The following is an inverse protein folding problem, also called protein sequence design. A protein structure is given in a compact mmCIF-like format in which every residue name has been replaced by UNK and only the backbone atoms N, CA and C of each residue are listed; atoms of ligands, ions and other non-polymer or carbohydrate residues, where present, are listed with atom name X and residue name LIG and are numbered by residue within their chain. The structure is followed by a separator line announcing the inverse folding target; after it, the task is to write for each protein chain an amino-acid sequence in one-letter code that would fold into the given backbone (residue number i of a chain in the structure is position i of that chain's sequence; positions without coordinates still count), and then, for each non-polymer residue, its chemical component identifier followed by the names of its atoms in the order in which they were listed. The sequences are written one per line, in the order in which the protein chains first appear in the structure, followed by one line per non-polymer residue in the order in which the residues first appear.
data_IF_338290114288
#
_entry.id   IF_338290114288
#
_cell.length_a   1.000
_cell.length_b   1.000
_cell.length_c   1.000
_cell.angle_alpha   90.00
_cell.angle_beta   90.00
_cell.angle_gamma   90.00
#
_symmetry.space_group_name_H-M   'P 1'
#
loop_
_entity.id
_entity.type
_entity.pdbx_description
1 polymer ?
#
# COMPACT_ATOMS: atom_id res chain seq x y z
N UNK A 1 -11.62 -20.69 -10.46
CA UNK A 1 -12.05 -20.06 -9.05
C UNK A 1 -11.20 -20.55 -8.05
N UNK A 2 -9.70 -20.76 -8.20
CA UNK A 2 -8.83 -21.13 -6.91
C UNK A 2 -8.95 -20.68 -5.56
N UNK A 3 -9.71 -21.90 -4.98
CA UNK A 3 -9.98 -22.02 -3.64
C UNK A 3 -9.03 -21.00 -2.81
N UNK A 4 -8.51 -19.71 -2.02
CA UNK A 4 -7.59 -19.49 -1.09
C UNK A 4 -8.32 -19.87 0.07
N UNK A 5 -7.31 -21.16 0.44
CA UNK A 5 -6.97 -21.63 1.66
C UNK A 5 -7.28 -20.94 2.59
N UNK A 6 -7.69 -20.60 3.86
CA UNK A 6 -8.13 -20.19 5.30
C UNK A 6 -6.72 -19.75 5.90
N UNK A 7 -5.72 -19.26 5.06
CA UNK A 7 -4.49 -19.20 6.00
C UNK A 7 -4.72 -18.29 7.45
N UNK A 8 -3.99 -18.71 8.11
CA UNK A 8 -3.78 -17.65 9.56
C UNK A 8 -3.48 -16.17 9.45
N UNK A 9 -3.74 -15.46 9.55
CA UNK A 9 -3.97 -14.12 8.90
C UNK A 9 -2.53 -13.67 10.14
N UNK A 10 -2.13 -13.84 10.82
CA UNK A 10 -0.87 -13.57 11.50
C UNK A 10 0.12 -14.26 11.44
N UNK A 11 -0.04 -15.31 10.86
CA UNK A 11 1.39 -16.10 10.00
C UNK A 11 2.02 -15.54 8.93
N UNK A 12 0.34 -15.08 7.91
CA UNK A 12 0.79 -14.31 6.69
C UNK A 12 1.32 -13.36 6.37
N UNK A 13 1.27 -12.38 7.55
CA UNK A 13 1.69 -11.37 8.13
C UNK A 13 3.45 -10.90 7.93
N UNK A 14 3.96 -12.28 9.16
CA UNK A 14 5.39 -12.04 9.39
C UNK A 14 6.42 -12.65 8.38
N UNK A 15 5.26 -13.55 7.06
CA UNK A 15 6.35 -14.36 6.05
C UNK A 15 5.98 -13.08 4.94
N UNK A 16 4.80 -11.82 4.70
CA UNK A 16 5.00 -11.34 3.88
C UNK A 16 6.22 -10.49 4.74
N UNK A 17 6.23 -9.56 5.90
CA UNK A 17 7.12 -8.48 6.54
C UNK A 17 8.48 -9.23 6.12
N UNK A 18 8.49 -10.18 6.22
CA UNK A 18 10.10 -11.04 6.14
C UNK A 18 10.70 -10.81 4.20
N UNK A 19 10.10 -10.87 3.62
CA UNK A 19 10.23 -10.56 2.27
C UNK A 19 10.56 -8.94 2.16
N UNK A 20 10.01 -8.02 3.13
CA UNK A 20 10.59 -6.47 2.69
C UNK A 20 11.27 -6.44 3.82
N UNK A 21 12.45 -7.18 4.93
CA UNK A 21 13.11 -7.08 5.72
C UNK A 21 12.24 -6.46 6.64
N UNK A 22 11.29 -6.35 6.66
CA UNK A 22 10.62 -5.67 8.40
C UNK A 22 10.22 -6.57 8.85
N UNK A 23 9.66 -6.38 10.14
CA UNK A 23 9.52 -6.60 11.90
C UNK A 23 8.08 -6.24 11.77
N UNK A 24 7.14 -6.73 13.01
CA UNK A 24 5.98 -6.79 13.62
C UNK A 24 6.48 -5.09 13.89
N UNK A 25 6.81 -4.74 14.78
CA UNK A 25 7.44 -3.86 15.55
C UNK A 25 7.89 -2.73 14.25
N UNK A 26 8.67 -2.86 13.41
CA UNK A 26 8.92 -1.94 12.28
C UNK A 26 7.06 -1.46 11.33
N UNK A 27 6.35 -2.46 11.37
CA UNK A 27 5.40 -2.55 10.75
C UNK A 27 4.04 -1.44 11.54
N UNK A 28 4.08 -1.84 12.52
CA UNK A 28 3.51 -0.83 13.45
C UNK A 28 4.02 0.43 13.83
N UNK A 29 5.61 0.64 13.78
CA UNK A 29 6.09 1.80 13.87
C UNK A 29 5.59 2.93 12.33
N UNK A 30 5.71 2.65 11.39
CA UNK A 30 5.53 3.03 10.24
C UNK A 30 3.40 3.19 9.90
N UNK A 31 3.14 2.19 10.53
CA UNK A 31 1.51 2.48 11.05
C UNK A 31 1.21 3.46 11.58
N UNK A 32 2.06 3.41 12.90
CA UNK A 32 2.15 5.09 13.49
C UNK A 32 2.60 6.31 13.22
N UNK A 33 3.50 6.51 12.18
CA UNK A 33 3.71 7.31 11.76
C UNK A 33 3.26 7.95 10.60
N UNK A 34 2.06 7.26 9.96
CA UNK A 34 0.96 7.42 8.99
C UNK A 34 -0.41 7.81 9.85
N UNK A 35 -0.77 7.82 11.31
CA UNK A 35 -1.69 8.13 11.82
C UNK A 35 -2.93 6.66 11.60
N UNK A 36 -2.29 5.54 11.13
CA UNK A 36 -2.82 4.06 11.29
C UNK A 36 -3.68 4.38 9.58
N UNK A 37 -3.48 5.27 9.08
CA UNK A 37 -3.87 5.45 7.29
C UNK A 37 -2.72 5.19 6.33
N UNK A 38 -3.83 5.02 5.35
CA UNK A 38 -2.88 5.15 4.49
C UNK A 38 -2.02 6.26 3.73
N UNK A 39 -0.79 6.11 3.90
CA UNK A 39 -0.06 6.77 3.46
C UNK A 39 -0.04 8.37 2.09
N UNK A 40 -1.24 7.84 1.14
CA UNK A 40 -2.00 8.30 0.14
C UNK A 40 -2.75 8.86 0.48
N UNK A 41 -3.78 8.10 0.88
CA UNK A 41 -5.22 9.14 1.14
C UNK A 41 -5.78 9.59 2.17
N UNK A 42 -4.80 8.93 3.52
CA UNK A 42 -4.93 8.79 4.72
C UNK A 42 -6.53 8.27 5.37
N UNK A 43 -7.05 7.51 4.61
CA UNK A 43 -7.93 6.60 5.29
C UNK A 43 -7.38 5.82 6.53
N UNK A 44 -8.26 5.23 7.40
CA UNK A 44 -7.52 4.48 8.63
C UNK A 44 -8.57 3.64 8.73
N UNK A 45 -10.05 3.80 8.12
CA UNK A 45 -11.09 2.53 8.61
C UNK A 45 -11.01 1.90 7.53
N UNK A 46 -10.53 0.72 7.21
CA UNK A 46 -10.47 -0.28 6.04
C UNK A 46 -11.47 -1.38 6.79
N UNK A 47 -12.19 -1.74 7.30
CA UNK A 47 -12.88 -2.88 8.43
C UNK A 47 -11.91 -3.60 8.46
N UNK A 48 -10.88 -3.63 9.56
CA UNK A 48 -9.67 -4.20 9.93
C UNK A 48 -8.93 -5.06 8.79
N UNK A 49 -8.81 -4.63 7.44
CA UNK A 49 -7.93 -5.22 6.42
C UNK A 49 -6.61 -3.99 6.98
N UNK A 50 -5.58 -4.81 6.75
CA UNK A 50 -4.28 -4.22 6.64
C UNK A 50 -3.88 -3.83 5.43
N UNK A 51 -2.93 -2.46 5.76
CA UNK A 51 -2.43 -1.92 4.56
C UNK A 51 -1.10 -2.83 4.19
N UNK A 52 -0.95 -2.47 2.78
CA UNK A 52 0.04 -3.05 1.78
C UNK A 52 0.86 -2.59 2.10
N UNK A 53 1.76 -3.50 2.01
CA UNK A 53 3.92 -2.69 2.08
C UNK A 53 3.92 -2.26 0.79
N UNK A 54 4.09 -1.15 0.25
CA UNK A 54 4.11 -0.45 -0.79
C UNK A 54 5.88 -0.67 -0.98
N UNK A 55 6.64 -0.19 -1.95
CA UNK A 55 7.74 -0.40 -1.79
C UNK A 55 8.17 0.10 -3.38
N UNK A 56 9.39 -0.04 -3.91
CA UNK A 56 10.21 0.61 -5.08
C UNK A 56 10.38 -0.95 -5.82
N UNK A 57 10.44 -0.67 -6.99
CA UNK A 57 10.41 -2.20 -7.85
C UNK A 57 11.79 -2.40 -8.48
N UNK A 58 12.22 -1.07 -8.34
CA UNK A 58 13.92 -1.25 -8.45
C UNK A 58 14.58 -1.71 -7.85
N UNK A 59 14.81 -1.20 -6.42
CA UNK A 59 15.78 -1.16 -5.04
C UNK A 59 15.18 -1.67 -3.90
N UNK A 60 14.00 -2.13 -3.84
CA UNK A 60 12.99 -3.03 -2.92
C UNK A 60 12.80 -2.14 -1.55
N UNK A 61 13.27 -0.86 -1.43
CA UNK A 61 13.29 0.08 -0.43
C UNK A 61 11.45 0.59 -0.42
N UNK A 62 11.12 -0.07 0.92
CA UNK A 62 10.16 0.33 1.20
C UNK A 62 9.61 1.65 1.44
N UNK A 63 8.78 1.99 0.92
CA UNK A 63 8.19 3.56 1.13
C UNK A 63 7.32 3.61 2.00
N UNK A 64 6.43 3.29 1.85
CA UNK A 64 5.12 3.00 2.94
C UNK A 64 4.20 2.44 3.43
N UNK A 65 3.17 2.33 3.72
CA UNK A 65 1.80 1.51 4.12
C UNK A 65 0.87 1.96 3.41
N UNK A 66 0.22 1.29 2.45
CA UNK A 66 -1.10 1.81 1.72
C UNK A 66 -2.34 1.03 1.44
N UNK A 67 -3.44 1.52 1.13
CA UNK A 67 -4.57 1.06 1.10
C UNK A 67 -4.45 -0.03 -0.39
N UNK A 68 -5.37 -1.11 0.02
CA UNK A 68 -5.56 -1.69 -1.17
C UNK A 68 -5.82 -1.32 -2.99
N UNK A 69 -6.83 -0.16 -2.66
CA UNK A 69 -7.26 0.91 -4.32
C UNK A 69 -5.87 1.89 -4.17
N UNK A 70 -5.30 2.37 -3.11
CA UNK A 70 -4.08 3.33 -3.92
C UNK A 70 -2.54 2.55 -4.17
N UNK A 71 -2.31 1.19 -3.77
CA UNK A 71 -1.31 0.63 -3.90
C UNK A 71 -1.73 -0.54 -5.36
N UNK A 72 -3.18 -0.66 -5.59
CA UNK A 72 -3.26 -1.04 -7.00
C UNK A 72 -3.02 -0.01 -8.10
N UNK A 73 -4.02 1.15 -7.62
CA UNK A 73 -3.69 2.31 -8.75
C UNK A 73 -2.45 2.85 -8.99
N UNK A 74 -1.09 3.08 -7.91
CA UNK A 74 0.31 3.05 -8.39
C UNK A 74 0.72 2.04 -10.16
N UNK A 75 0.28 1.05 -9.10
CA UNK A 75 0.41 -0.13 -10.37
C UNK A 75 -0.08 0.18 -11.40
N UNK A 76 -1.20 0.60 -12.09
CA UNK A 76 -1.86 0.82 -12.83
C UNK A 76 -1.12 2.08 -13.87
N UNK A 77 -0.41 2.92 -13.34
CA UNK A 77 0.54 3.50 -13.72
C UNK A 77 1.94 3.04 -13.92
N UNK A 78 1.91 2.46 -13.62
CA UNK A 78 3.36 1.43 -13.30
C UNK A 78 4.55 2.49 -12.55
N UNK A 79 3.70 2.65 -11.11
CA UNK A 79 5.02 3.68 -10.07
C UNK A 79 5.50 4.68 -11.05
N UNK A 80 4.44 5.87 -12.25
CA UNK A 80 5.16 6.00 -13.00
C UNK A 80 4.91 7.64 -12.50
N UNK A 81 6.04 8.27 -11.95
CA UNK A 81 5.44 9.67 -11.29
C UNK A 81 4.85 10.89 -12.47
N UNK A 82 5.39 10.49 -13.64
CA UNK A 82 5.12 12.24 -14.60
C UNK A 82 3.69 11.64 -15.51
N UNK A 83 3.18 10.10 -15.46
CA UNK A 83 1.53 9.79 -15.53
C UNK A 83 1.41 9.95 -14.83
N UNK A 84 1.42 9.82 -13.32
CA UNK A 84 0.69 10.24 -12.39
C UNK A 84 0.34 11.85 -11.85
N UNK A 85 1.18 12.55 -12.22
CA UNK A 85 0.97 13.98 -12.92
C UNK A 85 -0.06 14.50 -13.66
N UNK A 86 0.00 13.52 -14.80
CA UNK A 86 -1.11 14.16 -15.68
C UNK A 86 -2.35 13.31 -15.51
N UNK A 87 -2.50 12.47 -15.15
CA UNK A 87 -3.36 11.80 -14.38
C UNK A 87 -4.11 13.12 -13.82
N UNK A 88 -3.73 13.33 -12.83
CA UNK A 88 -4.38 14.49 -11.93
C UNK A 88 -4.66 15.74 -12.22
N UNK A 89 -3.75 16.20 -13.35
CA UNK A 89 -3.88 17.21 -14.60
C UNK A 89 -5.34 17.17 -15.15
N UNK A 90 -5.41 16.14 -15.55
CA UNK A 90 -6.34 15.43 -16.49
C UNK A 90 -7.40 15.70 -15.49
N UNK A 91 -7.86 15.29 -14.40
CA UNK A 91 -8.96 15.47 -13.77
C UNK A 91 -9.91 16.84 -13.25
N UNK A 92 -7.85 17.49 -13.05
CA UNK A 92 -8.08 19.30 -12.58
C UNK A 92 -8.98 20.05 -13.92
N UNK A 93 -8.43 19.41 -14.96
CA UNK A 93 -9.05 20.28 -16.08
C UNK A 93 -10.68 19.95 -16.84
N UNK A 94 -10.84 18.77 -15.99
CA UNK A 94 -12.33 18.25 -16.74
C UNK A 94 -13.22 18.20 -15.15
N UNK A 95 -12.74 19.15 -13.65
CA UNK A 95 -14.04 19.17 -13.01
C UNK A 95 -15.10 20.26 -13.16
N UNK A 96 -16.25 19.42 -13.16
CA UNK A 96 -17.31 20.20 -13.67
C UNK A 96 -18.03 20.54 -12.16
#
# INVERSE_FOLDING_TARGET
MTRRSKRDPLKSLKDTLRRYGLTIPDYHQKLKAQHYGCAICGQSDFGGLRLSIDHDHQTGAVRGLLCSRCNVGLGHFSDNPEVLIKAADYLIQHEI
#
